data_IF_852985337830
#
_entry.id   IF_852985337830
#
_cell.length_a   1.000
_cell.length_b   1.000
_cell.length_c   1.000
_cell.angle_alpha   90.00
_cell.angle_beta   90.00
_cell.angle_gamma   90.00
#
_symmetry.space_group_name_H-M   'P 1'
#
loop_
_entity.id
_entity.type
_entity.pdbx_description
1 polymer ?
2 non-polymer ?
3 non-polymer ?
4 water ?
#
# COMPACT_ATOMS: atom_id res chain seq x y z
N UNK A 4 6.68 -1.09 -14.18
CA UNK A 4 7.34 -0.27 -15.22
C UNK A 4 8.77 -0.01 -14.74
N UNK A 5 9.68 0.15 -15.70
CA UNK A 5 11.11 0.33 -15.43
C UNK A 5 11.55 1.70 -15.91
N UNK A 6 12.15 2.44 -14.98
CA UNK A 6 12.60 3.81 -15.22
C UNK A 6 14.13 3.90 -15.13
N UNK A 7 14.81 4.29 -16.24
CA UNK A 7 16.23 4.62 -16.13
C UNK A 7 16.43 5.69 -15.08
N UNK A 8 17.58 5.63 -14.41
CA UNK A 8 17.88 6.57 -13.32
C UNK A 8 17.61 8.04 -13.69
N UNK A 9 18.07 8.45 -14.86
CA UNK A 9 17.91 9.85 -15.22
C UNK A 9 16.44 10.26 -15.46
N UNK A 10 15.60 9.29 -15.84
CA UNK A 10 14.20 9.54 -16.09
C UNK A 10 13.41 9.56 -14.77
N UNK A 11 13.74 8.62 -13.87
CA UNK A 11 13.10 8.68 -12.55
C UNK A 11 13.44 10.01 -11.88
N UNK A 12 14.67 10.50 -12.07
CA UNK A 12 15.04 11.78 -11.47
C UNK A 12 14.25 12.92 -12.14
N UNK A 13 14.32 12.98 -13.47
CA UNK A 13 13.71 14.13 -14.16
C UNK A 13 12.18 14.18 -14.00
N UNK A 14 11.56 13.00 -13.90
CA UNK A 14 10.10 12.92 -13.75
C UNK A 14 9.77 12.30 -12.37
N UNK A 15 10.51 12.71 -11.36
CA UNK A 15 10.36 12.13 -10.02
C UNK A 15 8.90 12.17 -9.52
N UNK A 16 8.21 13.28 -9.72
CA UNK A 16 6.83 13.38 -9.21
C UNK A 16 5.93 12.33 -9.86
N UNK A 17 6.13 12.07 -11.15
CA UNK A 17 5.38 11.09 -11.91
C UNK A 17 5.74 9.65 -11.47
N UNK A 18 7.04 9.45 -11.23
CA UNK A 18 7.56 8.17 -10.75
C UNK A 18 6.92 7.82 -9.38
N UNK A 19 6.95 8.79 -8.47
CA UNK A 19 6.33 8.58 -7.14
C UNK A 19 4.82 8.37 -7.27
N UNK A 20 4.18 9.17 -8.13
CA UNK A 20 2.74 9.02 -8.33
C UNK A 20 2.39 7.65 -8.87
N UNK A 21 3.20 7.15 -9.81
CA UNK A 21 2.92 5.82 -10.36
C UNK A 21 3.08 4.75 -9.27
N UNK A 22 4.09 4.93 -8.40
CA UNK A 22 4.26 3.97 -7.27
C UNK A 22 2.96 3.87 -6.48
N UNK A 23 2.39 5.02 -6.15
CA UNK A 23 1.20 5.04 -5.29
C UNK A 23 -0.05 4.55 -6.02
N UNK A 24 -0.21 4.96 -7.27
CA UNK A 24 -1.44 4.63 -7.99
C UNK A 24 -1.42 3.28 -8.69
N UNK A 25 -0.23 2.79 -9.06
CA UNK A 25 -0.15 1.55 -9.79
C UNK A 25 0.58 0.46 -9.01
N UNK A 26 1.62 0.84 -8.28
CA UNK A 26 2.37 -0.19 -7.58
C UNK A 26 3.87 -0.02 -7.79
N UNK A 27 4.63 -0.94 -7.23
CA UNK A 27 6.11 -0.86 -7.29
C UNK A 27 6.64 -0.49 -8.67
N UNK A 28 7.55 0.47 -8.70
CA UNK A 28 8.17 0.95 -9.95
C UNK A 28 9.65 0.62 -9.89
N UNK A 29 10.19 -0.05 -10.93
CA UNK A 29 11.60 -0.40 -10.94
C UNK A 29 12.46 0.75 -11.47
N UNK A 30 13.65 0.90 -10.89
CA UNK A 30 14.64 1.84 -11.40
C UNK A 30 15.82 1.06 -11.96
N UNK A 31 16.30 1.44 -13.15
CA UNK A 31 17.46 0.79 -13.74
C UNK A 31 18.66 1.74 -13.87
N UNK A 32 19.87 1.16 -13.97
CA UNK A 32 21.06 1.90 -14.40
C UNK A 32 21.66 1.00 -15.44
N UNK A 33 22.20 1.60 -16.50
CA UNK A 33 22.87 0.82 -17.54
C UNK A 33 21.94 -0.25 -18.11
N UNK A 34 20.62 0.02 -18.06
CA UNK A 34 19.71 -0.97 -18.64
C UNK A 34 19.59 -2.23 -17.83
N UNK A 35 19.94 -2.15 -16.53
CA UNK A 35 19.82 -3.30 -15.63
C UNK A 35 18.95 -2.88 -14.42
N UNK A 36 18.01 -3.72 -14.02
CA UNK A 36 17.15 -3.39 -12.88
C UNK A 36 18.00 -3.33 -11.62
N UNK A 37 17.81 -2.26 -10.82
CA UNK A 37 18.66 -2.04 -9.66
C UNK A 37 17.85 -1.96 -8.35
N UNK A 38 16.70 -1.31 -8.43
CA UNK A 38 15.94 -1.04 -7.20
C UNK A 38 14.48 -0.87 -7.51
N UNK A 39 13.63 -0.83 -6.48
CA UNK A 39 12.19 -0.71 -6.75
C UNK A 39 11.59 0.24 -5.72
N UNK A 40 10.78 1.17 -6.21
CA UNK A 40 10.12 2.13 -5.30
C UNK A 40 8.77 1.51 -4.94
N UNK A 41 8.55 1.28 -3.64
CA UNK A 41 7.40 0.52 -3.15
C UNK A 41 6.56 1.45 -2.26
N UNK A 42 5.22 1.38 -2.36
CA UNK A 42 4.42 2.18 -1.42
C UNK A 42 4.79 1.79 0.01
N UNK A 43 4.92 2.77 0.89
CA UNK A 43 5.52 2.46 2.18
C UNK A 43 4.67 1.44 2.97
N UNK A 44 3.35 1.54 2.85
CA UNK A 44 2.46 0.62 3.61
C UNK A 44 2.64 -0.81 3.15
N UNK A 45 2.84 -0.97 1.83
CA UNK A 45 3.06 -2.31 1.29
C UNK A 45 4.37 -2.89 1.82
N UNK A 46 5.44 -2.06 1.84
CA UNK A 46 6.69 -2.50 2.42
C UNK A 46 6.54 -2.89 3.90
N UNK A 47 5.86 -2.06 4.69
CA UNK A 47 5.74 -2.38 6.12
C UNK A 47 5.03 -3.72 6.31
N UNK A 48 3.99 -3.96 5.50
CA UNK A 48 3.27 -5.22 5.67
C UNK A 48 4.10 -6.41 5.24
N UNK A 49 4.91 -6.22 4.21
CA UNK A 49 5.85 -7.26 3.77
C UNK A 49 6.84 -7.60 4.88
N UNK A 50 7.38 -6.54 5.51
CA UNK A 50 8.32 -6.67 6.65
C UNK A 50 7.68 -7.47 7.78
N UNK A 51 6.43 -7.14 8.09
CA UNK A 51 5.74 -7.79 9.22
C UNK A 51 5.51 -9.26 8.89
N UNK A 52 5.29 -9.60 7.62
CA UNK A 52 4.94 -10.99 7.25
C UNK A 52 6.19 -11.85 7.12
N UNK A 53 7.31 -11.21 6.83
CA UNK A 53 8.61 -11.90 6.71
C UNK A 53 9.26 -11.94 8.07
N UNK B 4 18.10 8.20 6.66
CA UNK B 4 17.48 7.34 5.59
C UNK B 4 16.06 7.77 5.18
N UNK B 5 15.55 8.88 5.71
CA UNK B 5 14.27 9.47 5.25
C UNK B 5 14.51 10.75 4.45
N UNK B 6 14.06 10.73 3.20
CA UNK B 6 14.30 11.83 2.26
C UNK B 6 13.02 12.59 1.90
N UNK B 7 12.97 13.91 2.19
CA UNK B 7 11.86 14.69 1.63
C UNK B 7 11.82 14.56 0.12
N UNK B 8 10.62 14.62 -0.47
CA UNK B 8 10.46 14.48 -1.91
C UNK B 8 11.43 15.36 -2.69
N UNK B 9 11.55 16.62 -2.30
CA UNK B 9 12.41 17.50 -3.10
C UNK B 9 13.89 17.09 -3.05
N UNK B 10 14.33 16.52 -1.93
CA UNK B 10 15.71 16.04 -1.72
C UNK B 10 15.95 14.74 -2.50
N UNK B 11 14.97 13.84 -2.44
CA UNK B 11 15.11 12.58 -3.22
C UNK B 11 15.19 12.88 -4.70
N UNK B 12 14.48 13.92 -5.18
CA UNK B 12 14.56 14.27 -6.62
C UNK B 12 15.91 14.93 -6.91
N UNK B 13 16.29 15.94 -6.11
CA UNK B 13 17.50 16.73 -6.44
C UNK B 13 18.76 15.87 -6.34
N UNK B 14 18.73 14.87 -5.45
CA UNK B 14 19.88 14.01 -5.20
C UNK B 14 19.53 12.55 -5.51
N UNK B 15 18.76 12.35 -6.59
CA UNK B 15 18.26 11.02 -6.90
C UNK B 15 19.37 10.00 -7.07
N UNK B 16 20.47 10.39 -7.76
CA UNK B 16 21.51 9.40 -7.92
C UNK B 16 22.13 8.97 -6.60
N UNK B 17 22.25 9.90 -5.64
CA UNK B 17 22.78 9.60 -4.32
C UNK B 17 21.77 8.72 -3.53
N UNK B 18 20.50 9.07 -3.67
CA UNK B 18 19.39 8.30 -3.06
C UNK B 18 19.44 6.83 -3.54
N UNK B 19 19.66 6.62 -4.85
CA UNK B 19 19.75 5.24 -5.38
C UNK B 19 21.02 4.56 -4.91
N UNK B 20 22.18 5.27 -4.94
CA UNK B 20 23.39 4.59 -4.41
C UNK B 20 23.25 4.27 -2.93
N UNK B 21 22.58 5.15 -2.16
CA UNK B 21 22.41 4.86 -0.72
C UNK B 21 21.54 3.62 -0.54
N UNK B 22 20.52 3.50 -1.38
CA UNK B 22 19.66 2.30 -1.33
C UNK B 22 20.50 1.02 -1.49
N UNK B 23 21.39 1.03 -2.47
CA UNK B 23 22.13 -0.18 -2.77
C UNK B 23 23.28 -0.41 -1.76
N UNK B 24 23.91 0.65 -1.26
CA UNK B 24 25.04 0.44 -0.35
C UNK B 24 24.65 0.41 1.12
N UNK B 25 23.52 1.06 1.47
CA UNK B 25 23.13 1.17 2.90
C UNK B 25 21.84 0.44 3.22
N UNK B 26 20.95 0.32 2.24
CA UNK B 26 19.66 -0.33 2.48
C UNK B 26 18.51 0.59 2.12
N UNK B 27 17.28 0.10 2.30
CA UNK B 27 16.07 0.85 1.91
C UNK B 27 16.10 2.31 2.34
N UNK B 28 15.69 3.19 1.43
CA UNK B 28 15.68 4.63 1.68
C UNK B 28 14.22 5.11 1.55
N UNK B 29 13.70 5.77 2.60
CA UNK B 29 12.30 6.20 2.58
C UNK B 29 12.16 7.58 1.97
N UNK B 30 11.07 7.80 1.24
CA UNK B 30 10.70 9.14 0.74
C UNK B 30 9.49 9.62 1.55
N UNK B 31 9.58 10.85 2.05
CA UNK B 31 8.48 11.46 2.83
C UNK B 31 7.98 12.71 2.10
N UNK B 32 6.71 13.05 2.32
CA UNK B 32 6.14 14.27 1.77
C UNK B 32 5.55 15.04 2.95
N UNK B 33 6.05 16.26 3.17
CA UNK B 33 5.61 17.09 4.30
C UNK B 33 5.71 16.30 5.62
N UNK B 34 6.80 15.53 5.74
CA UNK B 34 7.13 14.79 6.96
C UNK B 34 6.41 13.46 7.13
N UNK B 35 5.58 13.08 6.15
CA UNK B 35 4.82 11.82 6.22
C UNK B 35 5.42 10.80 5.25
N UNK B 36 5.78 9.61 5.75
CA UNK B 36 6.37 8.59 4.82
C UNK B 36 5.40 8.27 3.69
N UNK B 37 5.93 8.08 2.46
CA UNK B 37 5.10 7.78 1.32
C UNK B 37 5.54 6.52 0.57
N UNK B 38 6.85 6.36 0.43
CA UNK B 38 7.36 5.23 -0.37
C UNK B 38 8.75 4.87 0.09
N UNK B 39 9.30 3.76 -0.42
CA UNK B 39 10.63 3.36 0.02
C UNK B 39 11.32 2.75 -1.19
N UNK B 40 12.60 3.11 -1.40
CA UNK B 40 13.37 2.55 -2.49
C UNK B 40 14.17 1.38 -1.93
N UNK B 41 13.93 0.18 -2.48
CA UNK B 41 14.47 -1.07 -1.94
C UNK B 41 15.38 -1.69 -3.01
N UNK B 42 16.55 -2.18 -2.61
CA UNK B 42 17.40 -2.85 -3.63
C UNK B 42 16.63 -4.00 -4.23
N UNK B 43 16.78 -4.26 -5.53
CA UNK B 43 15.92 -5.21 -6.23
C UNK B 43 16.02 -6.64 -5.67
N UNK B 44 17.23 -7.05 -5.31
CA UNK B 44 17.41 -8.42 -4.77
C UNK B 44 16.67 -8.57 -3.46
N UNK B 45 16.84 -7.58 -2.58
CA UNK B 45 16.19 -7.57 -1.28
C UNK B 45 14.68 -7.59 -1.44
N UNK B 46 14.15 -6.83 -2.39
CA UNK B 46 12.71 -6.86 -2.66
C UNK B 46 12.24 -8.27 -3.03
N UNK B 47 12.94 -8.91 -3.95
CA UNK B 47 12.57 -10.27 -4.41
C UNK B 47 12.63 -11.23 -3.23
N UNK B 48 13.67 -11.10 -2.42
CA UNK B 48 13.86 -12.01 -1.28
C UNK B 48 12.79 -11.83 -0.20
N UNK B 49 12.40 -10.58 0.03
CA UNK B 49 11.35 -10.32 0.99
C UNK B 49 10.04 -10.91 0.51
N UNK B 50 9.76 -10.79 -0.78
CA UNK B 50 8.51 -11.33 -1.30
C UNK B 50 8.47 -12.84 -1.08
N UNK B 51 9.61 -13.50 -1.26
CA UNK B 51 9.73 -14.97 -1.04
C UNK B 51 9.59 -15.33 0.45
N UNK B 52 10.21 -14.53 1.32
CA UNK B 52 10.13 -14.71 2.78
C UNK B 52 8.73 -14.42 3.37
N UNK B 53 7.94 -13.58 2.70
CA UNK B 53 6.59 -13.28 3.21
C UNK B 53 5.62 -14.40 2.79
N UNK C 4 -6.44 -12.49 9.40
CA UNK C 4 -7.11 -12.84 10.65
C UNK C 4 -8.60 -12.58 10.47
N UNK C 5 -9.42 -13.40 11.15
CA UNK C 5 -10.90 -13.39 11.04
C UNK C 5 -11.57 -12.91 12.33
N UNK C 6 -12.32 -11.81 12.19
CA UNK C 6 -12.95 -11.14 13.32
C UNK C 6 -14.48 -11.34 13.28
N UNK C 7 -15.06 -11.98 14.32
CA UNK C 7 -16.52 -11.97 14.38
C UNK C 7 -17.03 -10.53 14.38
N UNK C 8 -18.24 -10.33 13.84
CA UNK C 8 -18.78 -8.99 13.70
C UNK C 8 -18.73 -8.19 15.02
N UNK C 9 -19.11 -8.82 16.12
CA UNK C 9 -19.16 -8.06 17.37
C UNK C 9 -17.77 -7.63 17.83
N UNK C 10 -16.76 -8.40 17.46
CA UNK C 10 -15.39 -8.04 17.86
C UNK C 10 -14.80 -6.97 16.91
N UNK C 11 -15.10 -7.09 15.62
CA UNK C 11 -14.69 -6.04 14.68
C UNK C 11 -15.32 -4.70 15.05
N UNK C 12 -16.57 -4.72 15.54
CA UNK C 12 -17.19 -3.48 16.00
C UNK C 12 -16.53 -2.99 17.30
N UNK C 13 -16.45 -3.85 18.33
CA UNK C 13 -15.96 -3.38 19.63
C UNK C 13 -14.52 -2.90 19.52
N UNK C 14 -13.73 -3.52 18.66
CA UNK C 14 -12.30 -3.22 18.53
C UNK C 14 -12.04 -2.66 17.12
N UNK C 15 -12.97 -1.83 16.62
CA UNK C 15 -12.84 -1.39 15.24
C UNK C 15 -11.54 -0.64 14.99
N UNK C 16 -11.11 0.19 15.95
CA UNK C 16 -9.86 0.91 15.66
C UNK C 16 -8.66 -0.02 15.54
N UNK C 17 -8.67 -1.11 16.31
CA UNK C 17 -7.59 -2.11 16.24
C UNK C 17 -7.69 -2.91 14.94
N UNK C 18 -8.92 -3.22 14.54
CA UNK C 18 -9.19 -3.91 13.26
C UNK C 18 -8.65 -3.10 12.09
N UNK C 19 -8.87 -1.78 12.14
CA UNK C 19 -8.36 -0.91 11.11
C UNK C 19 -6.83 -0.79 11.14
N UNK C 20 -6.25 -0.60 12.33
CA UNK C 20 -4.78 -0.57 12.38
C UNK C 20 -4.16 -1.90 11.95
N UNK C 21 -4.80 -3.02 12.27
CA UNK C 21 -4.27 -4.33 11.85
C UNK C 21 -4.31 -4.43 10.31
N UNK C 22 -5.40 -3.95 9.71
CA UNK C 22 -5.49 -3.94 8.27
C UNK C 22 -4.29 -3.21 7.66
N UNK C 23 -3.95 -2.06 8.22
CA UNK C 23 -2.92 -1.23 7.60
C UNK C 23 -1.50 -1.71 7.93
N UNK C 24 -1.30 -2.21 9.16
CA UNK C 24 0.06 -2.61 9.54
C UNK C 24 0.37 -4.08 9.27
N UNK C 25 -0.66 -4.91 9.08
CA UNK C 25 -0.40 -6.35 8.87
C UNK C 25 -0.98 -6.80 7.55
N UNK C 26 -2.20 -6.40 7.21
CA UNK C 26 -2.78 -6.83 5.92
C UNK C 26 -4.28 -7.01 6.06
N UNK C 27 -4.95 -7.34 4.95
CA UNK C 27 -6.42 -7.43 4.96
C UNK C 27 -6.94 -8.26 6.14
N UNK C 28 -8.01 -7.75 6.77
CA UNK C 28 -8.63 -8.42 7.92
C UNK C 28 -10.05 -8.80 7.56
N UNK C 29 -10.38 -10.08 7.80
CA UNK C 29 -11.74 -10.53 7.41
C UNK C 29 -12.72 -10.35 8.57
N UNK C 30 -14.00 -10.06 8.24
CA UNK C 30 -15.02 -10.05 9.29
C UNK C 30 -16.00 -11.16 8.96
N UNK C 31 -16.41 -11.90 10.01
CA UNK C 31 -17.33 -13.02 9.83
C UNK C 31 -18.66 -12.80 10.54
N UNK C 32 -19.67 -13.52 10.07
CA UNK C 32 -20.93 -13.64 10.77
C UNK C 32 -21.25 -15.13 10.83
N UNK C 33 -21.77 -15.61 11.97
CA UNK C 33 -22.03 -17.05 12.14
C UNK C 33 -20.78 -17.90 11.80
N UNK C 34 -19.60 -17.35 12.01
CA UNK C 34 -18.37 -18.10 11.76
C UNK C 34 -18.01 -18.23 10.28
N UNK C 35 -18.75 -17.54 9.40
CA UNK C 35 -18.50 -17.57 7.94
C UNK C 35 -17.99 -16.21 7.48
N UNK C 36 -17.01 -16.24 6.58
CA UNK C 36 -16.44 -14.98 6.08
C UNK C 36 -17.50 -14.15 5.36
N UNK C 37 -17.47 -12.83 5.59
CA UNK C 37 -18.48 -11.94 5.01
C UNK C 37 -17.83 -10.83 4.15
N UNK C 38 -16.78 -10.21 4.72
CA UNK C 38 -16.18 -9.06 4.07
C UNK C 38 -14.75 -8.92 4.55
N UNK C 39 -13.98 -8.07 3.88
CA UNK C 39 -12.55 -7.96 4.25
C UNK C 39 -12.20 -6.49 4.20
N UNK C 40 -11.48 -6.03 5.24
CA UNK C 40 -11.04 -4.63 5.26
C UNK C 40 -9.62 -4.60 4.64
N UNK C 41 -9.48 -3.79 3.58
CA UNK C 41 -8.26 -3.80 2.76
C UNK C 41 -7.66 -2.39 2.84
N UNK C 42 -6.32 -2.32 2.95
CA UNK C 42 -5.73 -0.97 3.00
C UNK C 42 -6.06 -0.23 1.70
N UNK C 43 -6.29 1.09 1.76
CA UNK C 43 -6.89 1.75 0.59
C UNK C 43 -5.94 1.74 -0.62
N UNK C 44 -4.63 1.89 -0.40
CA UNK C 44 -3.72 1.94 -1.57
C UNK C 44 -3.69 0.57 -2.20
N UNK C 45 -3.64 -0.48 -1.39
CA UNK C 45 -3.61 -1.83 -1.93
C UNK C 45 -4.85 -2.08 -2.78
N UNK C 46 -5.99 -1.65 -2.26
CA UNK C 46 -7.24 -1.82 -3.03
C UNK C 46 -7.18 -1.07 -4.34
N UNK C 47 -6.80 0.21 -4.30
CA UNK C 47 -6.81 1.00 -5.54
C UNK C 47 -5.82 0.42 -6.54
N UNK C 48 -4.68 -0.07 -6.07
CA UNK C 48 -3.67 -0.63 -6.98
C UNK C 48 -4.15 -1.93 -7.58
N UNK C 49 -4.84 -2.76 -6.81
CA UNK C 49 -5.41 -3.97 -7.41
C UNK C 49 -6.45 -3.59 -8.47
N UNK C 50 -7.29 -2.59 -8.18
CA UNK C 50 -8.33 -2.19 -9.16
C UNK C 50 -7.64 -1.69 -10.44
N UNK C 51 -6.58 -0.91 -10.28
CA UNK C 51 -5.83 -0.37 -11.46
C UNK C 51 -5.28 -1.48 -12.32
N UNK C 52 -4.87 -2.58 -11.70
CA UNK C 52 -4.29 -3.71 -12.44
C UNK C 52 -5.38 -4.48 -13.17
N UNK C 53 -6.48 -4.77 -12.47
CA UNK C 53 -7.54 -5.63 -13.02
C UNK C 53 -8.59 -4.79 -13.70
N UNK D 2 -19.54 1.13 -3.32
CA UNK D 2 -20.48 2.23 -3.67
C UNK D 2 -19.71 3.42 -3.16
N UNK D 4 -19.14 5.19 -0.64
CA UNK D 4 -19.39 6.09 0.48
C UNK D 4 -18.22 6.00 1.45
N UNK D 5 -17.92 7.12 2.11
CA UNK D 5 -16.78 7.27 3.01
C UNK D 5 -17.27 7.52 4.43
N UNK D 6 -16.80 6.64 5.33
CA UNK D 6 -17.23 6.68 6.73
C UNK D 6 -16.03 7.07 7.61
N UNK D 7 -16.15 8.16 8.38
CA UNK D 7 -15.13 8.41 9.40
C UNK D 7 -15.03 7.21 10.35
N UNK D 8 -13.86 6.98 10.92
CA UNK D 8 -13.67 5.82 11.77
C UNK D 8 -14.71 5.69 12.87
N UNK D 9 -15.05 6.80 13.52
CA UNK D 9 -15.98 6.70 14.62
C UNK D 9 -17.37 6.32 14.18
N UNK D 10 -17.71 6.65 12.94
CA UNK D 10 -19.04 6.33 12.44
C UNK D 10 -19.09 4.90 11.94
N UNK D 11 -18.04 4.46 11.27
CA UNK D 11 -17.96 3.04 10.87
C UNK D 11 -17.99 2.13 12.11
N UNK D 12 -17.37 2.58 13.22
CA UNK D 12 -17.47 1.78 14.45
C UNK D 12 -18.89 1.82 15.03
N UNK D 13 -19.45 3.02 15.23
CA UNK D 13 -20.75 3.12 15.89
C UNK D 13 -21.83 2.43 15.08
N UNK D 14 -21.70 2.41 13.76
CA UNK D 14 -22.72 1.85 12.87
C UNK D 14 -22.08 0.69 12.09
N UNK D 15 -21.28 -0.12 12.76
CA UNK D 15 -20.51 -1.15 12.06
C UNK D 15 -21.43 -2.12 11.31
N UNK D 16 -22.53 -2.56 11.94
CA UNK D 16 -23.37 -3.52 11.21
C UNK D 16 -23.96 -2.91 9.95
N UNK D 17 -24.29 -1.61 9.98
CA UNK D 17 -24.80 -0.89 8.80
C UNK D 17 -23.72 -0.76 7.72
N UNK D 18 -22.52 -0.45 8.18
CA UNK D 18 -21.36 -0.34 7.28
C UNK D 18 -21.15 -1.67 6.56
N UNK D 19 -21.18 -2.76 7.34
CA UNK D 19 -21.01 -4.10 6.76
C UNK D 19 -22.16 -4.46 5.80
N UNK D 20 -23.40 -4.19 6.18
CA UNK D 20 -24.47 -4.50 5.22
C UNK D 20 -24.40 -3.61 3.98
N UNK D 21 -23.95 -2.34 4.11
CA UNK D 21 -23.82 -1.47 2.94
C UNK D 21 -22.76 -2.04 2.00
N UNK D 22 -21.66 -2.55 2.57
CA UNK D 22 -20.63 -3.20 1.74
C UNK D 22 -21.25 -4.32 0.89
N UNK D 23 -22.09 -5.14 1.53
CA UNK D 23 -22.58 -6.34 0.85
C UNK D 23 -23.73 -6.04 -0.11
N UNK D 24 -24.56 -5.07 0.26
CA UNK D 24 -25.74 -4.78 -0.58
C UNK D 24 -25.49 -3.66 -1.61
N UNK D 25 -24.48 -2.79 -1.38
CA UNK D 25 -24.25 -1.69 -2.26
C UNK D 25 -22.85 -1.74 -2.93
N UNK D 26 -21.83 -2.12 -2.17
CA UNK D 26 -20.49 -2.17 -2.72
C UNK D 26 -19.46 -1.68 -1.70
N UNK D 27 -18.18 -1.75 -2.08
CA UNK D 27 -17.10 -1.35 -1.15
C UNK D 27 -17.37 -0.04 -0.45
N UNK D 28 -17.11 -0.04 0.86
CA UNK D 28 -17.31 1.17 1.67
C UNK D 28 -15.96 1.63 2.22
N UNK D 29 -15.64 2.90 2.03
CA UNK D 29 -14.31 3.39 2.50
C UNK D 29 -14.39 3.90 3.93
N UNK D 30 -13.33 3.69 4.72
CA UNK D 30 -13.31 4.31 6.05
C UNK D 30 -12.15 5.30 6.03
N UNK D 31 -12.39 6.46 6.66
CA UNK D 31 -11.37 7.52 6.73
C UNK D 31 -10.94 7.78 8.19
N UNK D 32 -9.75 8.37 8.31
CA UNK D 32 -9.29 8.98 9.56
C UNK D 32 -8.80 10.37 9.20
N UNK D 33 -9.09 11.37 10.04
CA UNK D 33 -8.65 12.71 9.74
C UNK D 33 -9.10 13.18 8.36
N UNK D 34 -10.23 12.64 7.87
CA UNK D 34 -10.71 13.12 6.56
C UNK D 34 -9.80 12.69 5.44
N UNK D 35 -9.12 11.56 5.61
CA UNK D 35 -8.32 10.97 4.54
C UNK D 35 -8.70 9.50 4.43
N UNK D 36 -8.87 9.01 3.20
CA UNK D 36 -9.22 7.60 3.02
C UNK D 36 -8.11 6.69 3.56
N UNK D 37 -8.51 5.66 4.31
CA UNK D 37 -7.57 4.74 4.97
C UNK D 37 -7.68 3.27 4.54
N UNK D 38 -8.94 2.82 4.36
CA UNK D 38 -9.14 1.41 4.08
C UNK D 38 -10.51 1.25 3.48
N UNK D 39 -10.79 0.05 2.95
CA UNK D 39 -12.08 -0.13 2.27
C UNK D 39 -12.59 -1.52 2.67
N UNK D 40 -13.88 -1.58 3.02
CA UNK D 40 -14.47 -2.89 3.36
C UNK D 40 -15.11 -3.43 2.08
N UNK D 41 -14.64 -4.63 1.68
CA UNK D 41 -14.99 -5.20 0.40
C UNK D 41 -15.71 -6.55 0.64
N UNK D 42 -16.79 -6.84 -0.12
CA UNK D 42 -17.45 -8.13 0.08
C UNK D 42 -16.46 -9.26 -0.16
N UNK D 43 -16.50 -10.31 0.64
CA UNK D 43 -15.38 -11.27 0.61
C UNK D 43 -15.22 -11.96 -0.75
N UNK D 44 -16.33 -12.32 -1.41
CA UNK D 44 -16.22 -12.99 -2.70
C UNK D 44 -15.59 -12.08 -3.73
N UNK D 45 -15.97 -10.79 -3.70
CA UNK D 45 -15.39 -9.82 -4.64
C UNK D 45 -13.87 -9.75 -4.47
N UNK D 46 -13.42 -9.69 -3.22
CA UNK D 46 -11.97 -9.69 -2.94
C UNK D 46 -11.32 -10.97 -3.44
N UNK D 47 -11.90 -12.14 -3.12
CA UNK D 47 -11.29 -13.41 -3.55
C UNK D 47 -11.17 -13.43 -5.08
N UNK D 48 -12.19 -12.97 -5.77
CA UNK D 48 -12.15 -13.02 -7.25
C UNK D 48 -11.13 -12.04 -7.81
N UNK D 49 -11.01 -10.86 -7.19
CA UNK D 49 -10.01 -9.92 -7.67
C UNK D 49 -8.60 -10.48 -7.40
N UNK D 50 -8.38 -11.19 -6.29
CA UNK D 50 -7.08 -11.85 -6.02
C UNK D 50 -6.79 -12.98 -7.04
N UNK D 51 -7.81 -13.74 -7.38
CA UNK D 51 -7.64 -14.83 -8.36
C UNK D 51 -7.26 -14.23 -9.71
N UNK D 52 -7.77 -13.05 -10.03
CA UNK D 52 -7.51 -12.43 -11.33
C UNK D 52 -6.13 -11.79 -11.37
N UNK D 53 -5.59 -11.42 -10.21
CA UNK D 53 -4.33 -10.66 -10.11
C UNK D 53 -3.09 -11.54 -10.27
#
# INVERSE_FOLDING_TARGET
GHXHVWPVQDAKARFSEFLDACITEGPQIVSRRGAEEAVLVPIGEWRRLQAAARPSLKQLLLSDSARTEXLVPERGKARRRQVEPLRGS
GHXHVWPVQDAKARFSEFLDACITEGPQIVSRRGAEEAVLVPIGEWRRLQAAARPSLKQLLLSDSARTEXLVPERGKARRRQVEPLRGS
GHXHVWPVQDAKARFSEFLDACITEGPQIVSRRGAEEAVLVPIGEWRRLQAAARPSLKQLLLSDSARTEXLVPERGKARRRQVEPLRGS
GHXHVWPVQDAKARFSEFLDACITEGPQIVSRRGAEEAVLVPIGEWRRLQAAARPSLKQLLLSDSARTEXLVPERGKARRRQVEPLRGS
#
